data_IF_534629952379
#
_entry.id   IF_534629952379
#
_cell.length_a   1.000
_cell.length_b   1.000
_cell.length_c   1.000
_cell.angle_alpha   90.00
_cell.angle_beta   90.00
_cell.angle_gamma   90.00
#
_symmetry.space_group_name_H-M   'P 1'
#
loop_
_entity.id
_entity.type
_entity.pdbx_description
1 polymer ?
#
# COMPACT_ATOMS: atom_id res chain seq x y z
N UNK A 1 -16.47 -8.68 47.59
CA UNK A 1 -16.96 -8.48 46.41
C UNK A 1 -16.95 -9.52 45.96
N UNK A 2 -17.73 -9.96 45.07
CA UNK A 2 -17.59 -11.16 44.15
C UNK A 2 -17.32 -10.81 43.03
N UNK A 3 -16.54 -12.01 42.91
CA UNK A 3 -15.60 -12.39 41.53
C UNK A 3 -16.24 -12.54 39.74
N UNK A 4 -17.02 -12.96 40.04
CA UNK A 4 -18.09 -12.31 38.67
C UNK A 4 -17.70 -10.91 38.15
N UNK A 5 -18.31 -9.92 39.22
CA UNK A 5 -18.44 -8.35 39.41
C UNK A 5 -17.28 -7.90 38.80
N UNK A 6 -16.19 -8.22 39.28
CA UNK A 6 -14.92 -7.75 38.74
C UNK A 6 -14.60 -8.20 37.54
N UNK A 7 -14.58 -8.89 37.27
CA UNK A 7 -14.77 -9.65 35.67
C UNK A 7 -15.48 -9.08 34.72
N UNK A 8 -16.67 -8.40 34.75
CA UNK A 8 -17.73 -8.35 33.89
C UNK A 8 -17.58 -6.67 33.56
N UNK A 9 -16.46 -5.86 34.73
CA UNK A 9 -16.27 -4.45 34.75
C UNK A 9 -15.13 -4.75 34.22
N UNK A 10 -13.65 -5.38 33.69
CA UNK A 10 -12.89 -5.26 33.39
C UNK A 10 -13.07 -5.56 31.75
N UNK A 11 -14.41 -6.66 31.87
CA UNK A 11 -14.80 -6.75 29.73
C UNK A 11 -15.48 -5.07 29.67
N UNK A 12 -15.93 -4.52 30.07
CA UNK A 12 -16.75 -3.35 29.65
C UNK A 12 -15.70 -2.21 29.60
N UNK A 13 -14.60 -1.87 30.49
CA UNK A 13 -13.45 -1.38 30.59
C UNK A 13 -12.71 -1.49 28.55
N UNK A 14 -12.69 -3.11 29.04
CA UNK A 14 -11.36 -2.56 27.67
C UNK A 14 -12.66 -3.05 26.34
N UNK A 15 -13.31 -2.93 26.29
CA UNK A 15 -14.38 -2.61 24.74
C UNK A 15 -14.93 -1.12 25.26
N UNK A 16 -15.15 -0.80 25.94
CA UNK A 16 -15.52 0.52 26.31
C UNK A 16 -13.82 1.60 25.31
N UNK A 17 -13.08 0.71 25.97
CA UNK A 17 -11.68 1.64 25.83
C UNK A 17 -11.35 1.93 24.28
N UNK A 18 -12.02 0.81 23.21
CA UNK A 18 -11.57 -0.03 21.84
C UNK A 18 -12.48 1.09 20.96
N UNK A 19 -13.71 1.27 21.35
CA UNK A 19 -14.57 2.35 20.50
C UNK A 19 -14.29 3.19 20.93
N UNK A 20 -13.82 3.73 22.17
CA UNK A 20 -13.42 5.20 22.32
C UNK A 20 -12.30 5.45 21.50
N UNK A 21 -11.18 4.99 21.30
CA UNK A 21 -10.05 5.06 20.64
C UNK A 21 -11.16 5.27 19.01
N UNK A 22 -11.81 4.27 18.31
CA UNK A 22 -12.60 4.13 17.06
C UNK A 22 -13.11 5.60 16.50
N UNK A 23 -13.50 5.65 18.39
CA UNK A 23 -14.19 7.45 18.01
C UNK A 23 -13.83 8.62 17.81
N UNK A 24 -12.81 8.75 18.81
CA UNK A 24 -11.75 9.95 18.69
C UNK A 24 -10.40 9.91 17.62
N UNK A 25 -10.48 9.71 16.86
CA UNK A 25 -9.52 9.50 15.86
C UNK A 25 -10.17 10.07 14.61
N UNK A 26 -11.48 10.70 14.62
CA UNK A 26 -12.40 11.58 13.69
C UNK A 26 -11.94 13.04 13.52
N UNK A 27 -11.83 13.65 14.92
CA UNK A 27 -11.60 15.02 15.39
C UNK A 27 -10.76 15.44 15.21
N UNK A 28 -9.18 15.38 14.94
CA UNK A 28 -7.47 15.81 15.52
C UNK A 28 -7.23 16.23 14.10
N UNK A 29 -7.73 15.99 13.47
CA UNK A 29 -6.58 16.67 12.21
C UNK A 29 -8.02 17.66 11.18
N UNK A 30 -8.66 18.46 12.03
CA UNK A 30 -9.48 19.20 11.26
C UNK A 30 -8.83 21.25 11.75
N UNK A 31 -8.16 21.21 10.54
CA UNK A 31 -7.68 22.67 10.47
C UNK A 31 -6.12 23.22 10.22
N UNK A 32 -6.26 23.71 9.01
CA UNK A 32 -4.95 24.66 8.92
C UNK A 32 -5.27 25.99 9.23
N UNK A 33 -4.14 26.72 9.41
CA UNK A 33 -4.57 28.00 9.35
C UNK A 33 -5.13 28.62 8.45
N UNK A 34 -6.33 29.47 8.33
CA UNK A 34 -6.15 30.54 7.59
C UNK A 34 -5.50 31.72 7.15
N UNK A 35 -4.58 31.57 6.10
CA UNK A 35 -4.10 33.23 5.86
C UNK A 35 -3.96 33.57 4.48
N UNK A 36 -5.30 33.68 3.99
CA UNK A 36 -4.93 34.44 2.16
C UNK A 36 -4.00 35.70 2.24
N UNK A 37 -3.00 35.30 1.12
CA UNK A 37 -2.06 35.64 0.40
C UNK A 37 -2.60 35.71 -0.83
N UNK A 38 -2.79 36.67 -1.70
CA UNK A 38 -3.31 37.07 -3.08
C UNK A 38 -2.05 36.96 -3.78
N UNK A 39 -1.91 36.28 -4.59
CA UNK A 39 -0.99 36.55 -5.60
C UNK A 39 -1.63 36.12 -6.65
N UNK A 40 -1.46 37.54 -7.79
CA UNK A 40 -1.92 37.69 -8.74
C UNK A 40 -1.38 37.09 -9.86
N UNK A 41 -2.32 36.45 -10.70
CA UNK A 41 -2.45 36.20 -12.21
C UNK A 41 -2.30 37.38 -13.05
N UNK A 42 -0.71 37.42 -13.34
CA UNK A 42 -0.77 37.73 -14.67
C UNK A 42 1.14 37.59 -15.38
N UNK A 43 0.93 37.42 -17.02
CA UNK A 43 1.78 36.95 -17.65
C UNK A 43 2.54 36.05 -17.62
N UNK A 44 2.22 35.23 -18.68
CA UNK A 44 3.08 35.03 -20.42
C UNK A 44 2.49 34.38 -20.73
N UNK A 45 1.27 33.85 -21.52
CA UNK A 45 1.20 33.54 -22.98
C UNK A 45 2.49 34.51 -23.73
N UNK A 46 2.86 33.72 -24.42
CA UNK A 46 3.73 34.08 -25.82
C UNK A 46 4.75 33.39 -26.59
N UNK A 47 5.09 32.67 -27.59
CA UNK A 47 5.98 32.24 -28.23
C UNK A 47 5.75 30.44 -28.55
N UNK A 48 5.96 29.61 -29.43
CA UNK A 48 6.00 29.90 -30.51
C UNK A 48 5.35 28.84 -31.33
N UNK A 49 4.49 28.54 -32.27
CA UNK A 49 3.91 28.14 -33.63
C UNK A 49 5.26 28.19 -34.25
N UNK A 50 6.09 26.67 -34.49
CA UNK A 50 6.41 26.61 -35.98
C UNK A 50 5.90 25.22 -36.35
N UNK A 51 4.87 25.21 -37.36
CA UNK A 51 5.03 23.63 -38.06
C UNK A 51 6.52 23.35 -38.32
N UNK A 52 6.60 22.00 -38.39
CA UNK A 52 7.93 20.94 -38.81
C UNK A 52 7.21 19.62 -39.37
N UNK A 53 7.07 19.36 -40.40
CA UNK A 53 6.34 17.86 -40.54
C UNK A 53 7.13 16.69 -39.90
N UNK A 54 6.34 15.26 -39.39
CA UNK A 54 6.60 14.75 -38.76
C UNK A 54 6.76 13.52 -39.71
N UNK A 55 7.62 13.33 -40.83
CA UNK A 55 7.95 12.03 -41.68
C UNK A 55 7.10 10.58 -39.97
N UNK A 56 6.20 10.07 -40.53
CA UNK A 56 5.42 8.96 -40.06
C UNK A 56 6.98 7.51 -40.02
N UNK A 57 7.53 7.41 -39.13
CA UNK A 57 8.32 6.02 -39.42
C UNK A 57 8.13 5.10 -38.45
N UNK A 58 7.65 3.54 -39.00
CA UNK A 58 6.79 3.20 -38.26
C UNK A 58 7.55 2.28 -37.43
N UNK A 59 7.89 2.43 -36.07
CA UNK A 59 7.84 1.39 -34.97
C UNK A 59 6.92 0.83 -34.68
N UNK A 60 7.36 -0.53 -35.02
CA UNK A 60 6.63 -1.49 -34.30
C UNK A 60 8.49 -1.64 -33.31
N UNK A 61 7.92 -1.63 -31.77
CA UNK A 61 7.31 -3.05 -31.23
C UNK A 61 6.63 -2.87 -29.76
N UNK A 62 5.43 -2.87 -30.32
CA UNK A 62 4.46 -2.50 -28.88
C UNK A 62 3.86 -3.98 -28.42
N UNK A 63 4.16 -5.33 -28.98
CA UNK A 63 3.56 -6.47 -28.66
C UNK A 63 4.57 -7.14 -27.48
N UNK A 64 5.83 -6.78 -27.46
CA UNK A 64 6.49 -7.76 -26.29
C UNK A 64 6.16 -6.85 -25.18
N UNK A 65 6.53 -5.60 -25.05
CA UNK A 65 6.12 -5.20 -23.38
C UNK A 65 4.50 -5.35 -23.17
N UNK A 66 3.53 -5.48 -24.10
CA UNK A 66 1.97 -6.34 -23.84
C UNK A 66 2.22 -7.35 -23.20
N UNK A 67 2.47 -8.29 -24.11
CA UNK A 67 2.78 -9.30 -23.31
C UNK A 67 3.21 -9.60 -21.98
N UNK A 68 4.01 -9.17 -21.63
CA UNK A 68 4.97 -9.16 -20.34
C UNK A 68 4.34 -8.27 -19.28
N UNK A 69 3.48 -7.09 -19.72
CA UNK A 69 2.70 -6.77 -18.88
C UNK A 69 1.17 -7.66 -18.23
N UNK A 70 0.48 -8.33 -19.26
CA UNK A 70 -0.36 -9.21 -19.15
C UNK A 70 -0.06 -10.18 -18.03
N UNK A 71 1.14 -11.29 -18.73
CA UNK A 71 1.40 -12.44 -17.88
C UNK A 71 1.88 -11.38 -16.14
N UNK A 72 2.48 -10.43 -15.91
CA UNK A 72 2.48 -9.13 -14.75
C UNK A 72 1.33 -9.75 -14.47
N UNK A 73 0.42 -9.22 -14.93
CA UNK A 73 -0.75 -8.93 -14.21
C UNK A 73 -1.73 -10.65 -13.88
N UNK A 74 -1.78 -11.34 -14.54
CA UNK A 74 -1.80 -12.83 -14.06
C UNK A 74 -1.35 -13.57 -12.75
N UNK A 75 -0.10 -13.29 -12.70
CA UNK A 75 0.77 -13.76 -11.56
C UNK A 75 0.42 -12.87 -10.13
N UNK A 76 0.13 -11.35 -10.53
CA UNK A 76 -0.34 -10.62 -9.47
C UNK A 76 -1.41 -10.94 -8.92
N UNK A 77 -2.78 -11.89 -9.56
CA UNK A 77 -3.79 -12.25 -9.50
C UNK A 77 -3.61 -13.37 -8.20
N UNK A 78 -2.38 -13.81 -8.58
CA UNK A 78 -2.23 -15.47 -7.70
C UNK A 78 -2.19 -14.49 -5.99
N UNK A 79 -1.58 -13.23 -6.03
CA UNK A 79 -0.81 -12.73 -4.88
C UNK A 79 -1.48 -11.88 -4.34
N UNK A 80 -2.52 -11.09 -5.08
CA UNK A 80 -3.19 -10.44 -4.38
C UNK A 80 -4.55 -10.84 -4.37
N UNK A 81 -5.37 -10.11 -3.42
CA UNK A 81 -6.94 -10.41 -3.36
C UNK A 81 -8.04 -8.95 -4.58
N UNK A 82 -8.64 -9.11 -4.70
CA UNK A 82 -9.71 -8.13 -5.44
C UNK A 82 -10.05 -6.71 -5.41
N UNK A 83 -9.25 -6.91 -3.37
CA UNK A 83 -9.90 -5.49 -2.70
C UNK A 83 -8.00 -5.12 -3.30
N UNK A 84 -7.24 -5.51 -4.10
CA UNK A 84 -5.56 -4.95 -4.06
C UNK A 84 -4.67 -4.94 -2.72
N UNK A 85 -5.29 -5.61 -1.89
CA UNK A 85 -4.66 -6.46 -0.50
C UNK A 85 -4.15 -7.64 -0.67
N UNK A 86 -2.74 -7.85 -0.40
CA UNK A 86 -1.86 -8.72 -0.74
C UNK A 86 -2.90 -10.59 -0.02
N UNK A 87 -2.53 -11.16 -0.67
CA UNK A 87 -2.80 -12.75 0.33
C UNK A 87 -2.06 -12.95 1.11
N UNK A 88 -2.45 -13.44 2.47
CA UNK A 88 -1.69 -13.90 3.49
C UNK A 88 -0.55 -14.93 3.05
N UNK A 89 0.59 -14.87 3.32
CA UNK A 89 1.92 -15.82 2.65
C UNK A 89 1.19 -16.89 3.68
N UNK A 90 1.63 -18.30 3.29
CA UNK A 90 1.09 -20.03 3.97
C UNK A 90 2.56 -20.18 4.78
N UNK A 91 2.37 -19.97 5.73
CA UNK A 91 3.58 -20.04 6.81
C UNK A 91 3.33 -21.21 7.90
N UNK A 92 2.29 -22.32 7.18
CA UNK A 92 1.94 -23.47 7.99
C UNK A 92 3.04 -24.66 8.02
N UNK A 93 3.86 -24.81 6.84
CA UNK A 93 4.77 -25.51 6.97
C UNK A 93 5.86 -25.24 8.21
N UNK A 94 6.53 -23.61 7.89
CA UNK A 94 7.31 -23.45 9.12
C UNK A 94 6.74 -22.88 10.53
N UNK A 95 5.31 -23.17 10.80
CA UNK A 95 4.81 -22.96 11.63
C UNK A 95 5.08 -24.79 12.25
N UNK A 96 4.78 -25.60 11.14
CA UNK A 96 5.12 -26.79 11.66
C UNK A 96 5.71 -27.59 12.51
N UNK A 97 6.78 -26.95 11.38
CA UNK A 97 8.52 -27.14 11.71
C UNK A 97 9.02 -26.34 13.22
N UNK A 98 8.52 -24.95 13.31
CA UNK A 98 8.89 -24.30 14.95
C UNK A 98 8.42 -25.25 15.72
N UNK A 99 7.24 -26.22 15.97
CA UNK A 99 6.94 -26.98 16.80
C UNK A 99 7.36 -27.94 17.00
N UNK A 100 8.37 -28.41 16.15
CA UNK A 100 9.04 -29.38 16.80
C UNK A 100 10.85 -29.17 16.29
N UNK A 101 11.16 -28.35 15.72
CA UNK A 101 12.54 -27.83 15.47
C UNK A 101 12.86 -26.50 15.62
N UNK A 102 12.87 -25.82 16.73
CA UNK A 102 12.89 -24.45 16.35
C UNK A 102 13.82 -23.65 16.08
N UNK A 103 15.12 -24.77 15.95
CA UNK A 103 16.53 -23.97 15.57
C UNK A 103 16.33 -24.19 13.86
N UNK A 104 16.30 -25.32 13.42
CA UNK A 104 15.46 -25.63 11.80
C UNK A 104 14.64 -24.43 11.42
N UNK A 105 13.33 -23.74 12.40
CA UNK A 105 12.53 -22.61 11.62
C UNK A 105 13.21 -21.48 11.93
N UNK A 106 14.37 -21.40 13.03
CA UNK A 106 15.09 -19.64 12.84
C UNK A 106 16.01 -20.29 11.47
N UNK A 107 16.71 -20.80 11.22
CA UNK A 107 17.35 -21.38 9.85
C UNK A 107 16.45 -21.17 8.48
N UNK A 108 15.22 -21.34 8.31
CA UNK A 108 14.49 -21.03 7.04
C UNK A 108 13.81 -19.71 7.31
N UNK A 109 13.95 -18.69 8.63
CA UNK A 109 13.89 -17.25 8.64
C UNK A 109 14.94 -16.82 7.93
N UNK A 110 16.11 -16.97 8.49
CA UNK A 110 17.25 -16.26 8.06
C UNK A 110 17.27 -16.37 6.41
N UNK A 111 17.08 -17.81 5.78
CA UNK A 111 17.32 -18.03 4.65
C UNK A 111 16.49 -16.99 3.76
N UNK A 112 14.95 -16.54 4.26
CA UNK A 112 14.29 -16.10 3.52
C UNK A 112 14.60 -14.48 3.66
N UNK A 113 15.26 -14.06 4.86
CA UNK A 113 15.93 -12.69 4.95
C UNK A 113 16.79 -12.54 4.17
N UNK A 114 17.70 -13.38 4.36
CA UNK A 114 18.53 -13.40 3.05
C UNK A 114 19.03 -13.62 1.29
N UNK A 115 17.03 -13.72 0.92
CA UNK A 115 16.80 -13.18 -0.60
C UNK A 115 15.52 -12.89 -0.34
N UNK A 116 15.95 -11.55 -0.13
CA UNK A 116 14.71 -10.77 -0.40
C UNK A 116 13.45 -10.49 -1.74
N UNK A 117 14.63 -10.43 -2.50
CA UNK A 117 13.77 -10.64 -3.73
C UNK A 117 12.71 -11.62 -4.32
N UNK A 118 13.34 -12.58 -3.89
CA UNK A 118 12.45 -14.10 -3.30
C UNK A 118 11.40 -14.28 -2.69
N UNK A 119 11.56 -13.65 -1.35
CA UNK A 119 10.89 -13.75 -0.74
C UNK A 119 9.71 -12.32 0.09
N UNK A 120 9.69 -11.48 -0.81
CA UNK A 120 8.90 -9.89 -0.73
C UNK A 120 7.69 -10.27 0.18
N UNK A 121 6.94 -10.83 -0.43
CA UNK A 121 5.40 -11.28 0.35
C UNK A 121 5.33 -12.01 1.30
N UNK A 122 6.89 -13.08 1.47
CA UNK A 122 7.13 -13.57 2.93
C UNK A 122 7.71 -12.56 4.63
N UNK A 123 8.34 -12.13 3.74
CA UNK A 123 9.13 -10.44 4.64
C UNK A 123 8.02 -9.69 4.63
N UNK A 124 7.02 -9.63 3.59
CA UNK A 124 6.27 -8.12 4.18
C UNK A 124 4.72 -8.73 4.94
N UNK A 125 4.33 -10.00 5.37
CA UNK A 125 4.00 -10.50 6.00
C UNK A 125 4.50 -10.60 7.56
N UNK A 126 5.85 -11.30 7.55
CA UNK A 126 6.79 -11.39 8.62
C UNK A 126 6.89 -9.56 9.67
N UNK A 127 7.29 -8.61 8.88
CA UNK A 127 6.94 -7.72 9.25
C UNK A 127 5.60 -6.94 9.99
N UNK A 128 5.03 -7.46 9.70
CA UNK A 128 3.28 -7.81 10.07
C UNK A 128 2.89 -8.52 11.09
N UNK A 129 3.77 -9.70 11.18
CA UNK A 129 3.85 -10.68 12.93
C UNK A 129 4.77 -10.26 13.69
N UNK A 130 5.62 -9.17 13.21
CA UNK A 130 6.44 -8.83 14.96
C UNK A 130 6.31 -7.77 15.03
N UNK A 131 5.51 -7.15 14.27
CA UNK A 131 4.65 -6.18 14.97
C UNK A 131 3.45 -6.33 16.26
N UNK A 132 2.63 -7.46 15.90
CA UNK A 132 1.99 -8.09 16.84
C UNK A 132 3.08 -8.32 18.12
N UNK A 133 3.89 -8.84 18.23
CA UNK A 133 5.16 -9.04 19.45
C UNK A 133 5.31 -8.13 20.14
N UNK A 134 6.11 -6.78 19.31
CA UNK A 134 6.27 -5.57 20.24
C UNK A 134 5.36 -4.98 21.31
N UNK A 135 4.24 -5.30 21.40
CA UNK A 135 3.46 -4.93 22.63
C UNK A 135 3.18 -5.78 23.58
N UNK A 136 4.62 -6.30 23.85
CA UNK A 136 4.49 -7.31 24.98
C UNK A 136 5.77 -7.54 26.00
N UNK A 137 6.41 -5.97 26.24
CA UNK A 137 7.83 -6.13 26.75
C UNK A 137 7.78 -6.31 28.35
N UNK A 138 6.46 -7.23 29.02
CA UNK A 138 6.51 -7.97 30.45
C UNK A 138 6.12 -9.26 30.11
N UNK A 139 6.88 -10.41 29.85
CA UNK A 139 6.64 -11.71 29.72
C UNK A 139 6.24 -12.21 28.33
N UNK A 140 7.15 -11.93 27.19
CA UNK A 140 7.54 -12.26 26.36
C UNK A 140 8.01 -14.06 26.54
N UNK A 141 8.99 -14.01 27.14
CA UNK A 141 9.33 -15.64 27.40
C UNK A 141 8.38 -16.59 27.40
N UNK A 142 7.32 -16.25 28.51
CA UNK A 142 6.29 -17.11 28.90
C UNK A 142 5.22 -17.00 28.12
N UNK A 143 4.47 -16.22 27.50
CA UNK A 143 4.15 -15.86 26.00
C UNK A 143 4.51 -16.78 24.67
N UNK A 144 5.83 -16.53 24.59
CA UNK A 144 6.20 -16.99 23.15
C UNK A 144 6.49 -18.31 23.51
N UNK A 145 6.57 -19.18 24.68
CA UNK A 145 6.88 -20.48 25.26
C UNK A 145 5.90 -21.28 24.54
N UNK A 146 4.27 -21.14 23.97
CA UNK A 146 3.17 -21.30 23.83
C UNK A 146 2.83 -20.84 22.38
N UNK A 147 4.02 -20.60 21.72
CA UNK A 147 3.97 -19.47 20.44
C UNK A 147 5.09 -19.98 19.80
N UNK A 148 5.80 -21.06 19.27
CA UNK A 148 6.90 -21.52 18.60
C UNK A 148 7.32 -20.84 17.13
N UNK A 149 6.36 -20.83 16.79
CA UNK A 149 6.69 -19.81 15.45
C UNK A 149 7.03 -18.28 15.60
N UNK A 150 6.26 -18.13 16.25
CA UNK A 150 6.33 -16.35 17.19
C UNK A 150 7.74 -16.67 17.87
N UNK A 151 8.36 -17.53 18.60
CA UNK A 151 9.41 -17.55 19.21
C UNK A 151 10.99 -17.68 18.12
N UNK A 152 10.53 -18.68 16.88
CA UNK A 152 11.61 -18.76 16.61
C UNK A 152 11.89 -17.45 15.46
N UNK A 153 10.46 -16.61 14.89
CA UNK A 153 11.02 -15.48 14.72
C UNK A 153 11.15 -14.25 15.62
N UNK A 154 11.53 -14.68 16.73
CA UNK A 154 11.86 -13.36 17.63
C UNK A 154 13.01 -13.72 17.84
N UNK A 155 13.32 -15.26 17.88
CA UNK A 155 14.80 -15.58 18.27
C UNK A 155 15.69 -15.68 17.29
N UNK A 156 15.43 -15.38 16.03
CA UNK A 156 16.14 -15.35 14.73
C UNK A 156 16.40 -14.11 14.35
N UNK A 157 16.18 -13.06 14.87
CA UNK A 157 16.81 -11.68 15.27
C UNK A 157 15.58 -10.46 14.37
N UNK A 158 14.79 -11.29 13.46
CA UNK A 158 14.19 -10.62 12.29
C UNK A 158 13.30 -9.34 12.99
N UNK A 159 12.29 -9.74 14.22
CA UNK A 159 11.75 -8.73 14.93
C UNK A 159 12.84 -7.18 15.34
N UNK A 160 13.77 -7.70 15.46
CA UNK A 160 14.57 -6.90 16.35
C UNK A 160 14.82 -5.66 15.83
N UNK A 161 15.13 -5.80 14.08
CA UNK A 161 15.26 -4.90 12.68
C UNK A 161 14.33 -3.62 12.83
N UNK A 162 13.01 -3.68 13.15
CA UNK A 162 11.96 -3.45 12.68
C UNK A 162 12.00 -2.18 13.57
N UNK A 163 12.09 -1.01 13.27
CA UNK A 163 11.94 0.82 13.64
C UNK A 163 13.55 0.96 13.78
N UNK A 164 14.40 0.36 13.32
CA UNK A 164 15.64 0.52 12.96
C UNK A 164 16.62 1.03 11.97
N UNK A 165 17.66 1.39 12.02
CA UNK A 165 18.37 1.70 10.41
C UNK A 165 18.53 0.06 9.61
N UNK A 166 18.21 -1.15 10.12
CA UNK A 166 18.32 -2.26 9.35
C UNK A 166 17.00 -2.28 8.88
N UNK A 167 15.79 -1.74 8.88
CA UNK A 167 14.33 -2.31 9.14
C UNK A 167 14.61 -3.14 7.56
N UNK A 168 13.94 -3.39 7.64
CA UNK A 168 13.49 -4.61 6.48
C UNK A 168 12.73 -3.41 5.04
N UNK A 169 11.93 -2.60 5.67
CA UNK A 169 11.67 -1.50 4.59
C UNK A 169 12.64 -0.77 3.84
N UNK A 170 14.03 -0.68 4.11
CA UNK A 170 14.79 -0.67 3.00
C UNK A 170 15.35 -1.35 2.47
N UNK A 171 15.36 -2.56 2.86
CA UNK A 171 15.27 -3.66 1.51
C UNK A 171 14.27 -3.80 0.41
N UNK A 172 13.43 -3.66 0.38
CA UNK A 172 12.28 -3.34 -0.24
C UNK A 172 12.30 -1.77 -0.63
N UNK A 173 12.79 -0.87 -0.47
CA UNK A 173 13.28 0.13 -1.18
C UNK A 173 14.61 -0.02 -1.95
N UNK A 174 15.15 -0.42 -1.52
CA UNK A 174 16.64 -0.81 -2.58
C UNK A 174 16.45 -1.64 -3.85
N UNK A 175 14.97 -2.85 -3.45
CA UNK A 175 14.60 -3.35 -4.97
C UNK A 175 13.69 -2.70 -5.64
N UNK A 176 12.93 -1.74 -5.10
CA UNK A 176 12.05 -1.22 -5.90
C UNK A 176 12.65 -0.06 -6.80
N UNK A 177 13.96 0.65 -6.25
CA UNK A 177 14.78 1.01 -7.14
C UNK A 177 16.15 0.30 -7.94
N UNK A 178 15.96 -0.71 -7.75
CA UNK A 178 16.65 -1.43 -8.99
C UNK A 178 15.45 -1.67 -9.85
N UNK A 179 14.43 -1.91 -9.82
CA UNK A 179 13.26 -1.61 -10.80
C UNK A 179 12.38 -3.21 -10.66
N UNK A 180 12.44 -3.75 -9.69
CA UNK A 180 11.40 -4.45 -8.95
C UNK A 180 9.91 -4.45 -8.94
N UNK A 181 9.09 -4.14 -9.76
CA UNK A 181 7.89 -4.30 -9.62
C UNK A 181 7.38 -4.62 -9.02
N UNK A 182 7.02 -5.54 -8.09
CA UNK A 182 6.35 -6.37 -7.07
C UNK A 182 6.55 -5.80 -5.92
N UNK A 183 8.12 -5.08 -5.52
CA UNK A 183 8.79 -4.36 -4.44
C UNK A 183 8.27 -3.08 -4.88
N UNK A 184 8.24 -2.47 -5.69
CA UNK A 184 7.36 -0.77 -6.18
C UNK A 184 5.95 -1.02 -5.80
N UNK A 185 4.92 -2.31 -6.12
CA UNK A 185 3.62 -2.05 -5.54
C UNK A 185 3.82 -2.17 -3.60
N UNK A 186 5.07 -3.11 -3.26
CA UNK A 186 4.62 -3.48 -2.06
C UNK A 186 4.93 -1.75 -0.94
N UNK A 187 5.95 -1.07 -2.12
CA UNK A 187 6.28 -0.18 -0.71
C UNK A 187 5.71 0.82 -0.23
N UNK A 188 4.33 1.24 -0.79
CA UNK A 188 3.73 2.34 -0.11
C UNK A 188 3.24 1.70 1.40
N UNK A 189 2.40 0.34 1.24
CA UNK A 189 1.58 -0.39 2.83
C UNK A 189 3.34 -0.48 3.65
N UNK A 190 3.80 -0.74 3.32
CA UNK A 190 5.70 -1.06 3.94
C UNK A 190 6.15 0.43 4.53
N UNK A 191 6.46 1.81 3.47
CA UNK A 191 6.60 2.56 4.20
C UNK A 191 5.50 3.10 4.94
N UNK A 192 4.04 3.46 4.93
CA UNK A 192 3.23 3.15 6.06
C UNK A 192 3.25 2.34 7.18
N UNK A 193 4.01 1.10 7.21
CA UNK A 193 4.41 0.32 8.51
C UNK A 193 5.55 0.67 8.99
N UNK A 194 6.70 1.00 8.41
CA UNK A 194 8.09 1.96 8.70
C UNK A 194 8.12 3.08 9.77
N UNK A 195 6.75 3.93 8.94
CA UNK A 195 6.59 5.18 9.73
C UNK A 195 6.20 4.58 11.45
N UNK A 196 4.85 3.85 11.31
CA UNK A 196 4.35 3.27 12.40
C UNK A 196 5.34 2.77 13.45
N UNK A 197 6.40 2.29 13.21
CA UNK A 197 7.30 1.80 13.63
C UNK A 197 8.28 3.11 14.26
N UNK A 198 8.61 3.85 13.08
CA UNK A 198 9.14 5.03 13.51
C UNK A 198 10.79 4.84 12.77
N UNK A 199 11.09 4.06 11.76
CA UNK A 199 12.10 3.84 11.07
C UNK A 199 12.38 4.92 10.23
N UNK A 200 11.01 5.64 9.78
CA UNK A 200 10.74 7.01 9.17
C UNK A 200 10.23 7.91 9.75
N UNK A 201 10.64 8.68 10.10
CA UNK A 201 9.65 9.88 10.62
C UNK A 201 9.42 11.34 9.93
N UNK A 202 8.31 11.41 9.43
CA UNK A 202 8.09 12.49 8.87
C UNK A 202 8.30 14.03 9.20
N UNK A 203 8.26 13.66 11.07
CA UNK A 203 8.28 15.48 11.80
C UNK A 203 9.89 15.66 12.13
N UNK A 204 10.58 14.26 12.36
CA UNK A 204 12.33 14.80 12.20
C UNK A 204 12.91 14.74 11.17
N UNK A 205 12.69 14.09 10.06
CA UNK A 205 12.86 14.22 9.03
C UNK A 205 12.04 14.95 7.71
N UNK A 206 11.62 15.46 7.67
CA UNK A 206 10.62 15.74 6.71
C UNK A 206 10.57 15.80 5.18
N UNK A 207 11.89 16.24 4.89
CA UNK A 207 12.30 16.60 3.56
C UNK A 207 12.68 15.04 2.96
N UNK A 208 13.35 14.12 3.54
CA UNK A 208 13.50 12.50 3.31
C UNK A 208 12.08 11.86 3.56
N UNK A 209 11.21 11.69 4.36
CA UNK A 209 9.95 11.77 3.95
C UNK A 209 9.18 11.73 2.58
N UNK A 210 9.25 13.41 2.22
CA UNK A 210 8.81 13.97 1.11
C UNK A 210 9.54 13.09 -0.20
N UNK A 211 10.62 13.12 -0.25
CA UNK A 211 11.28 13.09 -1.36
C UNK A 211 10.50 11.09 -1.41
N UNK A 212 10.81 10.41 -0.38
CA UNK A 212 10.61 9.05 -0.53
C UNK A 212 8.78 9.40 -0.65
N UNK A 213 8.29 9.68 -0.72
CA UNK A 213 6.97 9.81 -0.53
C UNK A 213 6.52 10.08 -2.33
N UNK A 214 7.02 11.23 -2.61
CA UNK A 214 6.66 11.56 -3.79
C UNK A 214 7.93 10.25 -4.99
N UNK A 215 9.27 9.22 -4.32
CA UNK A 215 9.20 8.11 -4.75
C UNK A 215 8.49 7.17 -4.92
N UNK A 216 7.74 6.75 -4.07
CA UNK A 216 6.85 5.42 -3.89
C UNK A 216 5.64 6.44 -5.19
N UNK A 217 5.29 7.30 -5.37
CA UNK A 217 3.90 7.68 -5.29
C UNK A 217 4.24 7.38 -7.22
N UNK A 218 5.77 8.11 -7.44
CA UNK A 218 6.36 7.66 -9.03
C UNK A 218 6.35 6.79 -9.51
N UNK A 219 6.54 5.26 -8.49
CA UNK A 219 6.37 4.60 -8.77
C UNK A 219 5.35 3.57 -9.94
N UNK A 220 4.02 4.20 -8.40
CA UNK A 220 2.85 3.17 -8.74
C UNK A 220 2.06 4.00 -9.66
N UNK A 221 2.40 5.70 -10.11
CA UNK A 221 2.25 5.71 -11.79
C UNK A 221 2.73 5.76 -13.04
N UNK A 222 4.05 5.58 -12.59
CA UNK A 222 4.68 4.45 -13.77
C UNK A 222 4.38 3.31 -14.13
N UNK A 223 3.88 2.48 -13.24
CA UNK A 223 3.29 0.53 -13.03
C UNK A 223 2.29 1.07 -14.18
N UNK A 224 1.28 2.10 -13.37
CA UNK A 224 -0.24 2.92 -13.94
C UNK A 224 -0.14 2.76 -15.19
N UNK A 225 0.85 3.57 -15.78
CA UNK A 225 1.23 4.26 -17.15
C UNK A 225 1.37 2.99 -18.28
N UNK A 226 1.75 2.00 -17.44
CA UNK A 226 2.82 0.79 -18.26
C UNK A 226 1.10 -0.44 -18.31
N UNK A 227 0.25 -0.11 -17.55
CA UNK A 227 -0.97 -1.22 -17.82
C UNK A 227 -1.05 -2.13 -16.65
N UNK A 228 -0.25 -1.89 -15.56
CA UNK A 228 -0.17 -2.63 -14.36
C UNK A 228 -1.48 -2.30 -13.60
N UNK A 229 -2.57 -3.48 -13.69
CA UNK A 229 -3.84 -2.96 -13.06
C UNK A 229 -3.99 -2.47 -11.26
N UNK A 230 -3.43 -3.34 -10.84
CA UNK A 230 -3.11 -3.42 -9.63
C UNK A 230 -2.40 -2.13 -8.92
N UNK A 231 -1.29 -1.60 -9.75
CA UNK A 231 -1.11 -0.31 -9.46
C UNK A 231 -1.93 0.82 -9.88
N UNK A 232 -2.96 1.40 -10.57
CA UNK A 232 -3.82 1.65 -10.80
C UNK A 232 -4.97 1.85 -9.94
N UNK A 233 -5.03 0.26 -9.61
CA UNK A 233 -6.09 0.27 -8.23
C UNK A 233 -5.87 1.04 -7.61
N UNK A 234 -5.01 0.72 -6.67
CA UNK A 234 -4.08 1.38 -5.42
C UNK A 234 -3.74 2.86 -5.70
N UNK A 235 -3.86 3.27 -6.97
CA UNK A 235 -3.63 4.98 -6.94
C UNK A 235 -5.43 5.53 -6.90
N UNK A 236 -6.42 4.87 -7.10
CA UNK A 236 -7.60 5.31 -7.16
C UNK A 236 -8.09 5.22 -5.65
N UNK A 237 -7.45 4.05 -4.97
CA UNK A 237 -8.32 4.28 -3.80
C UNK A 237 -7.78 5.05 -2.77
N UNK A 238 -6.29 5.65 -2.85
CA UNK A 238 -5.33 6.34 -2.80
C UNK A 238 -6.00 7.97 -2.28
N UNK A 239 -6.37 8.17 -3.84
CA UNK A 239 -7.12 9.37 -4.03
C UNK A 239 -8.48 9.37 -3.27
N UNK A 240 -9.12 8.72 -3.41
CA UNK A 240 -10.43 8.35 -2.18
C UNK A 240 -10.30 8.47 -1.12
N UNK A 241 -9.05 8.25 -0.24
CA UNK A 241 -9.21 8.62 1.24
C UNK A 241 -7.93 9.98 1.03
N UNK A 242 -8.57 10.28 2.47
CA UNK A 242 -7.49 11.34 2.83
C UNK A 242 -6.52 10.89 3.63
N UNK A 243 -5.84 10.40 2.61
CA UNK A 243 -4.84 10.09 3.02
C UNK A 243 -2.90 10.85 3.38
N UNK A 244 -2.29 9.72 3.82
CA UNK A 244 -0.62 10.43 4.53
C UNK A 244 -0.30 10.45 2.95
N UNK A 245 -0.32 9.56 2.06
CA UNK A 245 0.62 10.01 0.71
C UNK A 245 -0.13 11.08 -0.31
N UNK A 246 -1.79 11.19 -0.19
CA UNK A 246 -2.79 11.66 -0.94
C UNK A 246 -3.62 12.42 -0.11
N UNK A 247 -3.61 13.72 -1.19
CA UNK A 247 -4.80 14.41 -1.02
C UNK A 247 -5.93 13.80 -1.42
N UNK A 248 -7.46 13.96 -1.04
CA UNK A 248 -8.89 13.58 -1.89
C UNK A 248 -8.69 14.39 -3.10
N UNK A 249 -8.94 13.13 -4.07
CA UNK A 249 -9.10 13.66 -5.65
C UNK A 249 -9.92 12.95 -5.81
N UNK A 250 -11.52 13.07 -6.60
CA UNK A 250 -12.26 11.72 -6.89
C UNK A 250 -12.16 12.23 -8.55
N UNK A 251 -11.61 12.78 -9.11
CA UNK A 251 -11.37 12.86 -10.28
C UNK A 251 -10.11 12.19 -10.86
N UNK A 252 -8.93 12.34 -9.98
CA UNK A 252 -8.06 11.44 -10.29
C UNK A 252 -8.37 9.97 -9.17
N UNK A 253 -9.20 9.69 -9.06
CA UNK A 253 -10.01 8.16 -8.26
C UNK A 253 -10.68 7.70 -9.33
N UNK A 254 -11.51 8.21 -10.01
CA UNK A 254 -12.48 7.64 -10.76
C UNK A 254 -11.05 7.59 -12.24
N UNK A 255 -10.35 8.26 -12.86
CA UNK A 255 -9.34 8.13 -13.79
C UNK A 255 -8.55 6.62 -13.72
N UNK A 256 -8.08 6.42 -12.40
CA UNK A 256 -7.46 5.62 -12.37
C UNK A 256 -8.40 4.04 -12.32
N UNK A 257 -9.34 3.95 -11.19
CA UNK A 257 -10.48 3.44 -11.70
C UNK A 257 -10.87 2.41 -13.06
N UNK A 258 -11.08 4.16 -13.92
CA UNK A 258 -11.18 3.66 -15.48
C UNK A 258 -9.83 3.03 -15.75
N UNK A 259 -9.12 3.24 -15.08
CA UNK A 259 -7.67 2.48 -16.29
C UNK A 259 -7.80 1.61 -15.74
N UNK A 260 -7.73 0.79 -14.05
CA UNK A 260 -7.91 -0.36 -13.37
C UNK A 260 -9.13 -1.31 -14.37
N UNK A 261 -9.96 -0.76 -14.82
CA UNK A 261 -10.69 -1.27 -15.47
C UNK A 261 -10.52 -1.74 -17.05
N UNK A 262 -10.24 -1.03 -17.55
CA UNK A 262 -9.38 -1.29 -19.00
C UNK A 262 -8.27 -2.14 -19.26
N UNK A 263 -7.48 -2.08 -17.94
CA UNK A 263 -6.31 -3.23 -17.83
C UNK A 263 -6.64 -4.34 -17.11
N UNK A 264 -7.97 -4.90 -16.33
CA UNK A 264 -8.60 -6.13 -15.93
C UNK A 264 -8.27 -7.18 -17.14
N UNK A 265 -7.60 -8.01 -17.04
CA UNK A 265 -8.03 -8.76 -18.09
C UNK A 265 -8.51 -10.47 -17.24
N UNK A 266 -9.40 -10.03 -16.30
CA UNK A 266 -10.49 -10.85 -16.28
C UNK A 266 -10.35 -11.66 -15.11
N UNK A 267 -8.33 -11.85 -14.69
CA UNK A 267 -7.86 -12.66 -13.48
C UNK A 267 -8.16 -12.40 -12.08
N UNK A 268 -9.29 -11.43 -11.39
CA UNK A 268 -10.00 -11.31 -10.36
C UNK A 268 -10.85 -10.36 -10.33
N UNK A 269 -11.68 -10.73 -8.97
CA UNK A 269 -13.09 -10.43 -9.13
C UNK A 269 -12.90 -9.01 -9.13
N UNK A 270 -14.03 -7.77 -9.70
CA UNK A 270 -14.10 -6.46 -9.27
C UNK A 270 -14.22 -6.25 -8.19
N UNK A 271 -13.31 -4.96 -7.36
CA UNK A 271 -13.05 -5.24 -5.83
C UNK A 271 -14.54 -4.32 -5.34
N UNK A 272 -15.53 -4.00 -6.32
CA UNK A 272 -16.90 -3.50 -6.04
C UNK A 272 -17.96 -4.47 -6.52
N UNK A 273 -17.86 -5.72 -6.81
CA UNK A 273 -18.98 -6.78 -6.87
C UNK A 273 -18.97 -7.53 -5.88
N UNK A 274 -18.25 -7.63 -4.97
CA UNK A 274 -18.10 -8.16 -3.70
C UNK A 274 -18.63 -7.52 -2.21
N UNK A 275 -18.69 -6.30 -2.62
CA UNK A 275 -18.30 -5.08 -1.79
C UNK A 275 -20.10 -4.86 -1.31
N UNK A 276 -19.63 -4.32 0.30
CA UNK A 276 -21.17 -3.68 0.71
C UNK A 276 -21.54 -1.96 0.18
N UNK A 277 -22.04 -1.59 -0.42
CA UNK A 277 -22.04 -0.03 -1.32
C UNK A 277 -21.85 0.83 -0.57
N UNK A 278 -21.40 0.76 0.95
CA UNK A 278 -22.01 2.00 1.48
C UNK A 278 -19.97 3.04 1.72
N UNK A 279 -19.89 2.48 1.01
CA UNK A 279 -18.51 2.92 0.77
C UNK A 279 -18.01 3.54 -0.74
N UNK A 280 -17.31 4.60 -0.51
CA UNK A 280 -16.18 4.83 -1.95
C UNK A 280 -15.44 4.45 -2.56
N UNK A 281 -15.21 3.43 -1.78
CA UNK A 281 -14.05 1.95 -2.22
C UNK A 281 -14.69 1.04 -2.69
N UNK A 282 -16.27 0.79 -2.96
CA UNK A 282 -16.99 -0.27 -3.09
C UNK A 282 -17.78 0.47 -4.23
N UNK A 283 -17.58 1.26 -5.03
CA UNK A 283 -18.06 1.65 -6.30
C UNK A 283 -17.75 1.30 -7.49
N UNK A 284 -18.23 1.19 -8.31
CA UNK A 284 -17.49 1.25 -9.94
C UNK A 284 -17.27 2.28 -10.36
N UNK A 285 -16.12 2.38 -11.34
CA UNK A 285 -15.61 3.08 -12.71
C UNK A 285 -17.23 4.42 -12.96
N UNK A 286 -17.90 3.46 -13.11
CA UNK A 286 -19.44 4.18 -13.46
C UNK A 286 -20.18 4.99 -12.77
N UNK A 287 -20.03 4.47 -11.39
CA UNK A 287 -20.51 4.92 -10.34
C UNK A 287 -19.95 6.22 -9.75
N UNK A 288 -18.73 5.79 -9.79
CA UNK A 288 -17.80 6.91 -9.10
C UNK A 288 -17.68 8.41 -10.37
N UNK A 289 -17.42 7.96 -11.83
CA UNK A 289 -17.75 8.61 -12.30
C UNK A 289 -19.42 9.60 -12.90
N UNK A 290 -20.38 8.94 -12.59
CA UNK A 290 -21.95 9.54 -12.30
C UNK A 290 -21.97 10.64 -11.39
N UNK A 291 -21.24 10.43 -10.20
CA UNK A 291 -20.63 10.97 -8.86
C UNK A 291 -20.27 12.49 -8.76
N UNK A 292 -19.87 13.06 -10.07
CA UNK A 292 -19.06 13.90 -10.46
C UNK A 292 -19.57 15.26 -11.23
N UNK A 293 -19.30 16.50 -10.95
CA UNK A 293 -19.96 17.57 -11.81
C UNK A 293 -19.29 17.29 -13.22
N UNK A 294 -20.13 17.92 -14.19
CA UNK A 294 -19.71 18.28 -15.67
C UNK A 294 -18.55 18.50 -15.87
N UNK A 295 -17.51 19.40 -15.02
CA UNK A 295 -16.25 19.68 -15.54
C UNK A 295 -15.63 19.03 -14.71
N UNK A 296 -15.91 17.88 -13.68
CA UNK A 296 -14.62 16.85 -13.29
C UNK A 296 -15.32 15.68 -14.21
N UNK A 297 -16.30 15.45 -14.79
CA UNK A 297 -16.10 14.50 -16.27
C UNK A 297 -15.44 14.79 -16.97
N UNK A 298 -15.80 16.07 -17.97
CA UNK A 298 -14.58 16.50 -18.77
C UNK A 298 -13.09 16.50 -18.33
N UNK A 299 -12.87 16.55 -17.40
CA UNK A 299 -11.39 16.51 -16.61
C UNK A 299 -11.01 15.01 -16.92
N UNK A 300 -11.80 13.80 -16.28
CA UNK A 300 -11.30 12.83 -16.48
C UNK A 300 -11.62 12.29 -17.98
N UNK A 301 -12.38 13.00 -18.97
CA UNK A 301 -12.56 12.18 -20.39
C UNK A 301 -11.72 13.00 -21.14
N UNK A 302 -10.57 14.18 -20.66
CA UNK A 302 -9.84 14.83 -21.70
C UNK A 302 -8.32 13.89 -21.06
N UNK A 303 -8.13 13.70 -19.78
CA UNK A 303 -7.07 12.56 -19.30
C UNK A 303 -7.27 11.36 -19.96
N UNK A 304 -8.34 10.35 -20.17
CA UNK A 304 -8.42 9.02 -20.82
C UNK A 304 -7.79 9.51 -22.11
N UNK A 305 -8.50 10.35 -23.00
CA UNK A 305 -8.64 10.79 -24.40
C UNK A 305 -6.93 10.92 -24.61
N UNK A 306 -6.15 11.53 -23.25
CA UNK A 306 -4.21 11.45 -24.10
C UNK A 306 -3.72 10.79 -24.06
N UNK A 307 -4.61 9.32 -23.53
CA UNK A 307 -3.91 7.83 -23.39
C UNK A 307 -3.86 7.30 -24.25
N UNK A 308 -4.44 7.14 -25.68
CA UNK A 308 -5.48 6.48 -26.34
C UNK A 308 -4.22 7.31 -27.39
#
# INVERSE_FOLDING_TARGET
>A
MNKKTTFVFLIIGVIGLYAITLLFNDDKYAHPPQNSEKIDLDDKATLLSKEGKVQQKSEQPVVVDTEKIIDFNEVLSEKFRPNGTRKPYDFNQLKQIAKVDQQKAIEMIMEMVAMPDKNLLALADLNYQCSGLKQVELQIDTILLNRPFEKALWDSGYCSRLGTESDPFFDFLNLARKGNKEAQLLLMPELFGAIERGSVNPRTDPIFYDDLRKEVISYLKSLSSQGVSLASLKLSKEYLSNGLFFSKDKVLATFYLTLYEEQHSGFLDYPWDACNANTDFCRSPEELYKSLSDIEKDRVDSMLARKR
#
